data_IF_899742399444
#
_entry.id   IF_899742399444
#
_cell.length_a   1.000
_cell.length_b   1.000
_cell.length_c   1.000
_cell.angle_alpha   90.00
_cell.angle_beta   90.00
_cell.angle_gamma   90.00
#
_symmetry.space_group_name_H-M   'P 1'
#
loop_
_entity.id
_entity.type
_entity.pdbx_description
1 polymer ?
#
# COMPACT_ATOMS: atom_id res chain seq x y z
N UNK A 1 -9.79 19.44 3.75
CA UNK A 1 -9.69 19.84 2.77
C UNK A 1 -10.87 19.02 1.87
N UNK A 2 -11.33 20.46 0.94
CA UNK A 2 -12.73 20.60 0.58
C UNK A 2 -12.89 19.87 -1.13
N UNK A 3 -13.12 19.24 -1.71
CA UNK A 3 -12.92 18.92 -3.05
C UNK A 3 -14.04 19.08 -3.53
N UNK A 4 -14.49 18.95 -5.02
CA UNK A 4 -15.70 19.24 -5.86
C UNK A 4 -16.57 17.92 -6.05
N UNK A 5 -17.54 17.37 -6.11
CA UNK A 5 -17.91 16.01 -6.52
C UNK A 5 -18.07 16.08 -8.01
N UNK A 6 -17.30 15.57 -8.75
CA UNK A 6 -17.07 15.12 -10.30
C UNK A 6 -17.99 14.09 -10.72
N UNK A 7 -18.42 13.91 -11.80
CA UNK A 7 -19.43 13.06 -12.33
C UNK A 7 -18.33 11.44 -12.09
N UNK A 8 -17.35 11.36 -12.09
CA UNK A 8 -16.01 10.20 -11.66
C UNK A 8 -16.40 9.73 -10.34
N UNK A 9 -17.18 10.17 -9.96
CA UNK A 9 -17.02 9.98 -7.90
C UNK A 9 -18.26 9.66 -7.83
N UNK A 10 -19.95 9.91 -8.74
CA UNK A 10 -21.02 9.54 -8.10
C UNK A 10 -21.40 7.78 -8.92
N UNK A 11 -21.82 7.56 -8.32
CA UNK A 11 -22.83 5.96 -9.38
C UNK A 11 -24.70 5.93 -9.31
N UNK A 12 -25.50 5.82 -9.99
CA UNK A 12 -26.90 5.63 -9.44
C UNK A 12 -26.60 4.40 -8.90
N UNK A 13 -28.29 4.01 -8.35
CA UNK A 13 -28.59 3.30 -7.51
C UNK A 13 -28.70 1.73 -7.98
N UNK A 14 -28.79 1.83 -10.17
CA UNK A 14 -28.69 0.59 -10.77
C UNK A 14 -27.39 -0.02 -11.08
N UNK A 15 -26.63 1.06 -10.34
CA UNK A 15 -25.14 0.45 -10.24
C UNK A 15 -24.30 -0.85 -9.62
N UNK A 16 -23.28 -1.52 -10.27
CA UNK A 16 -22.71 -2.40 -9.58
C UNK A 16 -21.56 -2.11 -8.74
N UNK A 17 -20.94 -3.25 -7.84
CA UNK A 17 -19.92 -3.44 -7.13
C UNK A 17 -18.66 -2.98 -8.12
N UNK A 18 -18.73 -3.49 -9.29
CA UNK A 18 -17.31 -3.11 -10.08
C UNK A 18 -17.21 -1.62 -10.35
N UNK A 19 -18.54 -1.23 -10.92
CA UNK A 19 -18.69 0.11 -11.17
C UNK A 19 -18.28 0.83 -10.44
N UNK A 20 -18.53 0.58 -9.03
CA UNK A 20 -17.92 1.20 -7.76
C UNK A 20 -15.79 1.22 -7.61
N UNK A 21 -16.05 -0.28 -7.65
CA UNK A 21 -14.75 -0.39 -7.69
C UNK A 21 -13.59 0.35 -8.83
N UNK A 22 -13.85 0.78 -9.85
CA UNK A 22 -13.30 1.85 -10.61
C UNK A 22 -13.37 2.64 -10.74
N UNK A 23 -14.65 3.29 -9.88
CA UNK A 23 -14.70 4.76 -9.88
C UNK A 23 -13.68 5.14 -8.36
N UNK A 24 -13.62 4.65 -7.65
CA UNK A 24 -13.67 4.11 -6.26
C UNK A 24 -11.62 4.94 -6.46
N UNK A 25 -11.28 3.67 -7.37
CA UNK A 25 -9.22 3.87 -7.64
C UNK A 25 -8.48 4.87 -8.53
N UNK A 26 -9.75 5.54 -9.14
CA UNK A 26 -8.72 7.02 -9.94
C UNK A 26 -9.47 8.43 -9.17
N UNK A 27 -10.12 8.02 -8.28
CA UNK A 27 -10.73 9.31 -7.72
C UNK A 27 -9.85 10.24 -6.68
N UNK A 28 -8.74 8.96 -6.18
CA UNK A 28 -8.07 9.21 -4.88
C UNK A 28 -8.86 9.32 -3.12
N UNK A 29 -10.17 9.21 -3.64
CA UNK A 29 -10.93 10.03 -2.36
C UNK A 29 -11.33 8.20 -1.83
N UNK A 30 -11.00 7.09 -2.29
CA UNK A 30 -11.57 6.18 -1.00
C UNK A 30 -12.92 5.90 -1.06
N UNK A 31 -13.80 6.55 -1.95
CA UNK A 31 -15.29 6.35 -1.76
C UNK A 31 -15.95 6.89 -2.50
N UNK A 32 -17.06 6.53 -3.24
CA UNK A 32 -17.87 6.74 -4.09
C UNK A 32 -19.07 6.80 -3.81
N UNK A 33 -19.81 7.84 -4.18
CA UNK A 33 -21.45 8.53 -3.94
C UNK A 33 -22.59 7.79 -4.80
N UNK A 34 -23.62 6.88 -4.00
CA UNK A 34 -24.83 6.38 -4.83
C UNK A 34 -25.49 7.52 -5.23
N UNK A 35 -25.82 7.90 -6.44
CA UNK A 35 -27.32 9.16 -6.10
C UNK A 35 -28.00 8.79 -6.89
N UNK A 36 -29.64 9.69 -6.53
CA UNK A 36 -30.61 9.53 -7.63
C UNK A 36 -30.60 10.27 -9.19
N UNK A 37 -31.28 9.93 -10.06
CA UNK A 37 -31.48 10.38 -11.14
C UNK A 37 -31.74 11.99 -10.86
N UNK A 38 -31.86 13.08 -9.87
CA UNK A 38 -31.52 14.12 -9.69
C UNK A 38 -30.17 14.88 -8.43
N UNK A 39 -29.38 13.63 -8.37
CA UNK A 39 -28.38 13.47 -7.93
C UNK A 39 -28.17 13.99 -6.13
N UNK A 40 -29.35 13.37 -5.63
CA UNK A 40 -30.44 13.25 -4.32
C UNK A 40 -29.27 12.15 -3.75
N UNK A 41 -28.07 12.26 -2.71
CA UNK A 41 -27.33 11.42 -1.98
C UNK A 41 -28.25 9.81 -1.47
N UNK A 42 -28.04 8.93 -1.82
CA UNK A 42 -28.53 7.32 -1.32
C UNK A 42 -28.07 6.58 -0.55
N UNK A 43 -26.43 7.07 -0.61
CA UNK A 43 -25.84 6.20 -0.14
C UNK A 43 -24.04 6.28 -0.18
N UNK A 44 -23.44 5.92 0.23
CA UNK A 44 -21.65 5.85 0.21
C UNK A 44 -21.19 4.69 0.38
N UNK A 45 -20.26 4.12 -0.69
CA UNK A 45 -19.53 2.88 -0.99
C UNK A 45 -18.42 3.28 -0.80
N UNK A 46 -17.40 2.40 0.66
CA UNK A 46 -15.82 2.77 0.32
C UNK A 46 -15.44 1.30 0.27
N UNK A 47 -13.96 1.05 -0.25
CA UNK A 47 -13.10 -0.01 -0.52
C UNK A 47 -13.87 -1.16 0.77
N UNK A 48 -13.90 -0.63 2.19
CA UNK A 48 -14.15 -1.81 3.58
C UNK A 48 -15.65 -2.44 3.02
N UNK A 49 -16.42 -1.21 2.97
CA UNK A 49 -17.68 -2.01 2.29
C UNK A 49 -18.03 -2.85 1.70
N UNK A 50 -17.06 -2.99 0.55
CA UNK A 50 -17.44 -3.53 -0.82
C UNK A 50 -16.71 -4.90 -0.79
N UNK A 51 -15.46 -4.68 0.09
CA UNK A 51 -14.75 -6.19 1.05
C UNK A 51 -15.46 -6.72 1.10
N UNK A 52 -15.91 -6.22 2.75
CA UNK A 52 -17.48 -6.82 3.43
C UNK A 52 -18.31 -7.47 2.60
N UNK A 53 -19.03 -7.03 1.60
CA UNK A 53 -20.13 -7.36 0.93
C UNK A 53 -19.56 -8.32 0.01
N UNK A 54 -18.06 -8.21 -0.67
CA UNK A 54 -17.76 -9.51 -1.47
C UNK A 54 -17.29 -11.19 -0.21
N UNK A 55 -16.82 -10.70 0.90
CA UNK A 55 -16.22 -11.56 1.81
C UNK A 55 -18.18 -12.17 2.67
N UNK A 56 -19.20 -11.31 1.98
CA UNK A 56 -20.54 -11.92 2.25
C UNK A 56 -20.87 -12.77 1.24
N UNK A 57 -20.47 -13.05 0.39
CA UNK A 57 -20.81 -13.87 -0.99
C UNK A 57 -21.49 -12.89 -2.20
N UNK A 58 -21.17 -11.62 -1.93
CA UNK A 58 -21.53 -10.93 -3.25
C UNK A 58 -20.57 -10.99 -4.50
N UNK A 59 -20.60 -10.82 -5.56
CA UNK A 59 -20.18 -10.62 -6.83
C UNK A 59 -19.86 -9.54 -7.44
N UNK A 60 -18.64 -9.65 -8.43
CA UNK A 60 -18.96 -7.53 -8.40
C UNK A 60 -20.15 -7.21 -9.59
N UNK A 61 -20.63 -8.30 -9.96
CA UNK A 61 -22.09 -7.71 -10.80
C UNK A 61 -22.78 -7.56 -10.08
N UNK A 62 -22.78 -8.20 -8.85
CA UNK A 62 -24.26 -7.43 -7.82
C UNK A 62 -24.14 -6.40 -7.55
N UNK A 63 -25.06 -5.76 -7.39
CA UNK A 63 -25.50 -5.02 -7.20
C UNK A 63 -25.12 -3.79 -6.17
N UNK A 64 -25.03 -2.81 -6.21
CA UNK A 64 -24.58 -1.77 -5.23
C UNK A 64 -24.50 -1.61 -4.06
N UNK A 65 -26.45 -1.72 -4.36
CA UNK A 65 -27.39 -1.63 -2.76
C UNK A 65 -26.47 -2.98 -1.38
N UNK A 66 -26.43 -3.81 -2.04
CA UNK A 66 -25.48 -5.09 -1.30
C UNK A 66 -23.78 -4.64 -0.27
N UNK A 67 -23.64 -3.17 -1.02
CA UNK A 67 -22.22 -3.05 -0.63
C UNK A 67 -22.25 -1.36 0.00
N UNK A 68 -23.41 -0.80 -0.15
CA UNK A 68 -23.37 0.31 0.43
C UNK A 68 -24.04 0.62 1.71
N UNK A 69 -23.67 1.76 2.44
CA UNK A 69 -24.02 2.45 3.67
C UNK A 69 -25.10 3.17 3.04
N UNK A 70 -26.40 2.80 3.50
CA UNK A 70 -27.57 3.56 3.38
C UNK A 70 -27.68 4.89 4.03
N UNK A 71 -27.29 4.87 5.51
CA UNK A 71 -27.50 5.84 5.98
C UNK A 71 -25.87 6.67 6.40
N UNK A 72 -25.37 7.21 5.43
CA UNK A 72 -24.58 7.96 5.67
C UNK A 72 -24.22 9.17 6.43
N UNK A 73 -23.03 9.54 7.13
CA UNK A 73 -23.53 10.63 8.07
C UNK A 73 -23.09 12.17 6.88
N UNK A 74 -23.77 12.97 6.71
CA UNK A 74 -23.71 14.09 5.75
C UNK A 74 -23.59 15.42 6.72
N UNK A 75 -23.32 16.68 5.99
CA UNK A 75 -23.38 17.77 6.63
C UNK A 75 -23.70 18.62 5.44
N UNK A 76 -24.35 19.60 5.79
CA UNK A 76 -24.40 20.80 5.06
C UNK A 76 -23.09 21.68 4.25
N UNK A 77 -23.63 22.13 3.02
CA UNK A 77 -22.25 22.44 2.53
C UNK A 77 -21.70 24.17 3.26
N UNK A 78 -22.78 24.60 3.68
CA UNK A 78 -23.01 25.95 4.29
C UNK A 78 -21.83 25.93 5.94
N UNK A 79 -22.07 24.40 6.14
CA UNK A 79 -20.96 24.54 7.56
C UNK A 79 -19.44 24.58 7.55
N UNK A 80 -19.07 25.48 8.78
CA UNK A 80 -18.05 25.98 8.75
C UNK A 80 -16.57 24.38 8.98
N UNK A 81 -15.90 24.81 8.43
CA UNK A 81 -14.77 23.92 8.53
C UNK A 81 -14.27 23.16 10.29
N UNK A 82 -14.40 24.13 10.92
CA UNK A 82 -14.19 23.62 12.57
C UNK A 82 -15.28 22.81 12.78
N UNK A 83 -16.53 23.07 12.55
CA UNK A 83 -17.52 22.30 12.84
C UNK A 83 -17.71 21.04 11.97
N UNK A 84 -17.31 21.11 10.71
CA UNK A 84 -16.49 20.03 10.02
C UNK A 84 -16.01 18.74 10.35
N UNK A 85 -14.96 19.63 10.65
CA UNK A 85 -13.62 18.64 11.58
C UNK A 85 -14.15 17.52 12.76
N UNK A 86 -15.02 19.23 13.85
CA UNK A 86 -15.59 18.12 15.02
C UNK A 86 -16.63 17.08 14.56
N UNK A 87 -17.35 17.33 13.43
CA UNK A 87 -18.33 16.57 13.45
C UNK A 87 -17.39 15.05 12.59
N UNK A 88 -16.64 15.24 12.06
CA UNK A 88 -15.59 14.09 11.51
C UNK A 88 -14.96 13.01 12.41
N UNK A 89 -14.39 14.33 13.55
CA UNK A 89 -13.71 13.28 14.38
C UNK A 89 -14.66 12.68 15.84
N UNK A 90 -16.01 12.94 15.68
CA UNK A 90 -16.89 12.67 16.73
C UNK A 90 -17.27 11.26 16.11
N UNK A 91 -17.79 11.00 15.21
CA UNK A 91 -17.99 9.75 14.24
C UNK A 91 -16.97 8.96 13.85
N UNK A 92 -15.55 9.47 13.96
CA UNK A 92 -14.69 8.71 13.26
C UNK A 92 -14.40 8.06 11.72
N UNK A 93 -14.76 9.40 10.85
CA UNK A 93 -15.17 9.57 9.80
C UNK A 93 -13.97 10.54 9.06
N UNK A 94 -13.49 10.14 8.00
CA UNK A 94 -12.09 10.55 6.97
C UNK A 94 -13.23 11.53 6.00
N UNK A 95 -13.81 11.11 5.12
CA UNK A 95 -14.73 11.37 4.57
C UNK A 95 -16.05 11.83 4.74
N UNK A 96 -16.51 13.22 4.51
CA UNK A 96 -18.13 13.55 4.84
C UNK A 96 -18.51 14.42 3.38
N UNK A 97 -19.43 13.86 2.74
CA UNK A 97 -20.29 14.13 1.73
C UNK A 97 -20.64 15.86 2.58
N UNK A 98 -21.04 16.58 1.37
CA UNK A 98 -21.45 17.96 1.77
C UNK A 98 -22.90 17.90 0.39
N UNK A 99 -23.62 18.59 1.31
CA UNK A 99 -24.85 18.33 0.64
C UNK A 99 -25.93 19.78 0.76
N UNK A 100 -26.82 20.13 -0.61
CA UNK A 100 -27.23 21.17 -0.29
C UNK A 100 -28.72 21.01 0.42
N UNK A 101 -29.15 22.21 0.10
CA UNK A 101 -30.70 22.12 1.02
C UNK A 101 -31.41 20.92 0.42
N UNK A 102 -31.38 20.54 -1.13
CA UNK A 102 -32.08 19.61 -1.76
C UNK A 102 -31.97 18.23 -1.22
N UNK A 103 -30.50 18.24 -0.31
CA UNK A 103 -30.01 16.99 -0.12
C UNK A 103 -29.25 16.32 -1.28
N UNK A 104 -28.39 17.16 -2.27
CA UNK A 104 -27.88 16.55 -3.53
C UNK A 104 -26.60 17.06 -3.32
N UNK A 105 -25.48 15.86 -3.72
CA UNK A 105 -24.17 15.97 -3.13
C UNK A 105 -23.76 17.38 -4.02
N UNK A 106 -22.99 18.23 -3.34
CA UNK A 106 -21.71 19.25 -4.14
C UNK A 106 -20.56 19.18 -3.57
N UNK A 107 -20.11 19.03 -2.53
CA UNK A 107 -18.99 18.33 -2.17
C UNK A 107 -18.54 17.74 -1.14
N UNK A 108 -17.14 17.20 -1.52
CA UNK A 108 -16.60 16.38 0.20
C UNK A 108 -15.73 16.79 0.76
N UNK A 109 -15.74 16.95 2.16
CA UNK A 109 -15.29 17.38 3.11
C UNK A 109 -14.31 16.55 3.40
N UNK A 110 -12.86 16.23 3.19
CA UNK A 110 -11.77 15.53 3.61
C UNK A 110 -11.11 15.79 4.51
N UNK A 111 -11.54 15.18 5.71
CA UNK A 111 -10.29 15.11 7.24
C UNK A 111 -9.14 14.16 6.61
N UNK A 112 -8.73 15.42 5.39
CA UNK A 112 -6.97 15.08 5.82
C UNK A 112 -6.68 14.20 6.91
N UNK A 113 -6.11 13.18 7.18
CA UNK A 113 -5.12 12.38 8.28
C UNK A 113 -4.35 13.63 9.06
N UNK A 114 -4.98 14.22 9.91
CA UNK A 114 -4.49 15.21 10.81
C UNK A 114 -3.50 14.86 10.88
N UNK A 115 -1.96 14.68 10.37
CA UNK A 115 -0.92 13.87 10.46
C UNK A 115 -0.54 13.56 11.88
N UNK A 116 -1.28 12.22 12.03
CA UNK A 116 -1.41 11.98 13.66
C UNK A 116 0.36 12.11 14.06
N UNK A 117 0.31 13.32 15.10
CA UNK A 117 1.41 13.85 15.67
C UNK A 117 1.71 13.64 16.23
N UNK A 118 2.73 12.62 15.97
CA UNK A 118 3.42 11.37 16.62
C UNK A 118 5.02 12.59 17.02
N UNK A 119 5.12 12.36 19.00
CA UNK A 119 6.04 12.79 18.94
C UNK A 119 7.55 11.88 18.44
N UNK A 120 8.12 12.30 17.49
CA UNK A 120 9.38 11.93 16.87
C UNK A 120 9.05 11.49 15.06
N UNK A 121 9.94 11.40 14.55
CA UNK A 121 10.19 11.42 13.37
C UNK A 121 9.52 9.82 12.71
N UNK A 122 8.79 10.65 11.46
CA UNK A 122 7.84 9.08 10.94
C UNK A 122 9.36 8.06 10.40
N UNK A 123 9.20 7.07 10.41
CA UNK A 123 10.50 6.24 10.05
C UNK A 123 9.74 5.08 9.00
N UNK A 124 10.30 4.68 8.40
CA UNK A 124 10.31 3.52 7.27
C UNK A 124 12.19 2.91 7.77
N UNK A 125 11.77 1.43 6.89
CA UNK A 125 13.05 0.63 6.91
C UNK A 125 12.89 0.02 5.63
N UNK A 126 14.18 -0.03 5.14
CA UNK A 126 14.38 -0.28 3.43
C UNK A 126 15.41 -1.41 3.36
N UNK A 127 15.30 -2.71 3.19
CA UNK A 127 15.37 -4.11 2.96
C UNK A 127 16.25 -3.60 1.60
N UNK A 128 17.60 -3.42 1.88
CA UNK A 128 18.76 -3.59 0.79
C UNK A 128 20.10 -4.20 0.74
N UNK A 129 19.73 -5.34 2.04
CA UNK A 129 21.46 -6.19 2.02
C UNK A 129 21.94 -7.54 1.30
N UNK A 130 20.78 -7.75 0.40
CA UNK A 130 20.70 -8.61 -0.22
C UNK A 130 21.84 -9.21 -1.31
N UNK A 131 22.41 -9.78 -2.04
CA UNK A 131 23.16 -10.00 -3.23
C UNK A 131 22.65 -9.95 -4.17
N UNK A 132 21.67 -9.85 -4.62
CA UNK A 132 20.55 -10.06 -5.99
C UNK A 132 21.57 -10.68 -7.10
N UNK A 133 21.52 -12.08 -6.41
CA UNK A 133 22.17 -12.87 -7.57
C UNK A 133 21.44 -13.62 -8.68
N UNK A 134 20.25 -13.69 -9.16
CA UNK A 134 19.60 -13.53 -10.42
C UNK A 134 19.32 -12.56 -11.39
N UNK A 135 20.19 -11.10 -11.04
CA UNK A 135 20.20 -10.31 -12.05
C UNK A 135 21.65 -10.42 -12.15
N UNK A 136 22.80 -11.61 -11.72
CA UNK A 136 24.01 -11.50 -12.63
C UNK A 136 24.14 -11.15 -14.22
N UNK A 137 24.86 -10.65 -14.43
CA UNK A 137 25.88 -9.88 -14.13
C UNK A 137 26.39 -8.80 -13.73
N UNK A 138 24.89 -8.13 -13.89
CA UNK A 138 24.62 -6.71 -13.32
C UNK A 138 25.03 -6.51 -11.56
N UNK A 139 24.63 -7.13 -11.01
CA UNK A 139 25.10 -7.55 -9.51
C UNK A 139 26.80 -8.01 -9.36
N UNK A 140 28.01 -8.01 -9.98
CA UNK A 140 28.61 -8.61 -9.68
C UNK A 140 29.65 -7.38 -8.85
N UNK A 141 29.41 -5.93 -9.41
CA UNK A 141 29.92 -5.00 -9.29
C UNK A 141 29.25 -3.85 -8.40
N UNK A 142 27.66 -3.90 -8.60
CA UNK A 142 26.57 -3.15 -8.17
C UNK A 142 25.79 -3.53 -7.55
N UNK A 143 24.95 -3.25 -6.04
CA UNK A 143 24.24 -3.97 -5.26
C UNK A 143 22.97 -3.50 -6.14
N UNK A 144 21.97 -4.36 -5.87
CA UNK A 144 20.71 -4.53 -6.57
C UNK A 144 20.00 -3.27 -6.30
N UNK A 145 20.12 -2.61 -5.70
CA UNK A 145 19.02 -1.74 -5.05
C UNK A 145 19.84 -0.26 -6.00
N UNK A 146 21.14 -0.34 -6.17
CA UNK A 146 21.77 0.70 -6.68
C UNK A 146 22.07 0.62 -8.67
N UNK A 147 21.06 -0.27 -8.97
CA UNK A 147 21.08 -0.45 -10.38
C UNK A 147 20.18 0.65 -10.85
N UNK A 148 20.27 1.07 -12.29
CA UNK A 148 19.44 2.43 -12.61
C UNK A 148 18.61 2.12 -13.20
N UNK A 149 17.63 2.75 -12.78
CA UNK A 149 16.35 3.06 -13.84
C UNK A 149 16.21 4.02 -13.84
N UNK A 150 15.49 4.26 -15.36
CA UNK A 150 15.51 5.71 -15.73
C UNK A 150 16.76 6.55 -15.62
N UNK A 151 17.49 6.47 -15.56
CA UNK A 151 19.08 7.14 -15.12
C UNK A 151 19.27 7.10 -13.89
N UNK A 152 18.62 6.89 -12.72
CA UNK A 152 18.25 6.69 -11.47
C UNK A 152 18.50 5.40 -10.41
N UNK A 153 19.27 5.21 -8.90
CA UNK A 153 19.45 4.39 -8.64
C UNK A 153 17.64 3.59 -8.01
N UNK A 154 17.33 2.41 -8.24
CA UNK A 154 16.33 2.06 -7.69
C UNK A 154 15.74 2.35 -6.48
N UNK A 155 16.84 2.27 -5.36
CA UNK A 155 17.01 3.04 -4.06
C UNK A 155 16.88 4.54 -4.05
N UNK A 156 16.87 5.14 -4.85
CA UNK A 156 17.02 6.42 -4.64
C UNK A 156 15.46 7.18 -5.10
N UNK A 157 14.72 6.58 -5.78
CA UNK A 157 13.53 6.57 -6.38
C UNK A 157 12.47 6.06 -5.05
N UNK A 158 12.65 5.17 -4.21
CA UNK A 158 12.23 4.67 -3.17
C UNK A 158 12.41 5.65 -2.34
N UNK A 159 13.66 5.93 -2.01
CA UNK A 159 14.16 7.33 -0.90
C UNK A 159 13.06 8.78 -1.29
N UNK A 160 13.00 9.05 -2.52
CA UNK A 160 11.68 10.10 -2.81
C UNK A 160 10.23 9.97 -2.65
N UNK A 161 9.98 8.66 -2.84
CA UNK A 161 8.28 8.20 -2.55
C UNK A 161 8.38 8.11 -0.73
N UNK A 162 9.33 7.50 -0.10
CA UNK A 162 9.07 7.63 0.98
C UNK A 162 9.54 9.27 1.69
N UNK A 163 10.51 10.15 1.03
CA UNK A 163 10.14 11.52 1.49
C UNK A 163 8.68 12.21 1.15
N UNK A 164 8.23 11.94 -0.45
CA UNK A 164 6.98 12.63 -0.41
C UNK A 164 5.92 11.82 0.42
N UNK A 165 6.13 10.73 0.81
CA UNK A 165 4.93 10.05 1.91
C UNK A 165 5.09 10.64 3.21
N UNK A 166 6.38 11.64 3.90
CA UNK A 166 6.22 12.48 4.85
C UNK A 166 7.32 11.34 5.64
N UNK A 167 7.96 10.52 5.45
CA UNK A 167 9.07 9.94 6.23
C UNK A 167 10.69 10.30 6.03
N UNK A 168 10.57 11.30 7.31
CA UNK A 168 12.00 12.06 7.85
C UNK A 168 13.11 11.23 7.94
N UNK A 169 12.76 9.58 8.76
CA UNK A 169 13.52 8.91 9.05
C UNK A 169 13.59 7.61 8.17
N UNK A 170 14.90 7.13 7.86
CA UNK A 170 15.71 6.03 6.90
C UNK A 170 15.81 5.29 7.03
N UNK A 171 16.38 3.79 7.79
CA UNK A 171 17.12 3.11 8.10
C UNK A 171 17.17 2.13 6.94
N UNK A 172 17.86 2.04 6.44
CA UNK A 172 18.49 1.21 5.11
C UNK A 172 19.44 -0.27 5.70
N UNK A 173 19.45 -1.04 5.48
CA UNK A 173 19.78 -2.38 5.30
C UNK A 173 20.73 -2.83 4.89
N UNK A 174 21.44 -2.78 4.98
CA UNK A 174 23.16 -2.95 4.18
C UNK A 174 24.26 -3.61 4.53
N UNK A 175 24.26 -4.78 3.50
CA UNK A 175 25.29 -5.71 3.10
C UNK A 175 26.27 -5.93 2.21
N UNK A 176 25.73 -6.95 1.22
CA UNK A 176 27.21 -7.09 -0.13
C UNK A 176 26.56 -5.59 -0.66
N UNK A 177 28.05 -5.42 -1.10
CA UNK A 177 28.37 -4.10 -1.38
C UNK A 177 27.90 -2.62 -1.05
N UNK A 178 27.26 -2.94 0.53
CA UNK A 178 26.80 -1.72 1.19
C UNK A 178 27.63 0.10 0.93
N UNK A 179 29.26 -0.13 1.23
CA UNK A 179 30.04 0.95 1.25
C UNK A 179 29.21 1.52 -0.08
N UNK A 180 28.80 1.17 -1.41
CA UNK A 180 28.54 2.24 -2.32
C UNK A 180 27.33 2.52 -2.00
N UNK A 181 26.46 2.17 -1.31
CA UNK A 181 24.80 2.42 -0.56
C UNK A 181 25.37 3.91 0.29
N UNK A 182 26.36 3.51 1.09
CA UNK A 182 26.79 4.32 2.57
C UNK A 182 26.86 5.71 1.70
N UNK A 183 28.02 5.37 0.55
CA UNK A 183 28.78 6.44 -0.46
C UNK A 183 27.65 7.53 -1.33
N UNK A 184 26.75 7.10 -1.82
CA UNK A 184 26.05 7.34 -2.27
C UNK A 184 25.00 8.32 -1.70
N UNK A 185 24.24 7.83 -0.33
CA UNK A 185 23.51 8.12 0.20
C UNK A 185 23.99 9.07 1.12
N UNK A 186 25.38 9.19 2.17
CA UNK A 186 25.66 9.96 3.43
C UNK A 186 24.74 9.43 4.33
N UNK A 187 24.37 10.89 5.03
CA UNK A 187 23.57 11.16 5.75
C UNK A 187 21.96 11.09 5.73
N UNK A 188 21.73 11.60 4.30
CA UNK A 188 20.51 11.78 3.98
C UNK A 188 19.95 12.81 3.92
N UNK A 189 21.06 14.09 4.14
CA UNK A 189 20.86 15.99 4.71
C UNK A 189 20.91 16.15 3.05
N UNK A 190 21.57 15.79 2.22
CA UNK A 190 21.29 16.43 1.15
C UNK A 190 19.95 16.35 -0.15
N UNK A 191 19.07 14.93 0.73
CA UNK A 191 18.14 14.39 0.34
C UNK A 191 16.94 15.12 1.12
N UNK A 192 17.23 15.91 2.07
CA UNK A 192 16.65 16.28 3.35
C UNK A 192 15.83 15.40 4.17
N UNK A 193 16.13 14.26 4.36
CA UNK A 193 15.84 12.79 5.19
C UNK A 193 16.96 12.63 6.14
N UNK A 194 16.83 11.53 6.95
CA UNK A 194 17.72 11.20 7.83
C UNK A 194 17.58 10.09 7.88
N UNK A 195 18.66 9.44 7.39
CA UNK A 195 19.67 8.50 6.87
C UNK A 195 20.84 7.67 7.50
N UNK A 196 19.80 6.47 8.33
CA UNK A 196 20.83 5.70 9.41
C UNK A 196 20.94 4.17 8.58
N UNK A 197 21.90 3.88 8.70
CA UNK A 197 22.36 2.51 8.05
C UNK A 197 22.47 1.13 9.15
N UNK A 198 21.78 -0.01 8.61
CA UNK A 198 21.56 -1.67 9.56
C UNK A 198 22.66 -1.93 8.95
N UNK A 199 24.04 -2.22 9.90
CA UNK A 199 25.09 -3.29 8.97
C UNK A 199 24.34 -4.86 9.03
N UNK A 200 24.61 -5.79 8.05
CA UNK A 200 24.48 -6.79 7.92
C UNK A 200 25.70 -7.53 7.52
N UNK A 201 26.61 -8.29 9.06
CA UNK A 201 27.80 -8.89 8.25
C UNK A 201 27.31 -10.27 7.58
N UNK A 202 26.73 -10.69 7.91
CA UNK A 202 25.52 -12.05 7.39
C UNK A 202 24.47 -11.85 7.01
N UNK A 203 23.91 -12.74 5.89
CA UNK A 203 22.36 -12.62 5.63
C UNK A 203 21.47 -12.68 6.60
N UNK A 204 20.33 -11.92 6.95
CA UNK A 204 19.79 -11.78 8.02
C UNK A 204 18.33 -12.31 7.56
N UNK A 205 18.44 -12.17 6.41
CA UNK A 205 16.74 -12.56 5.98
C UNK A 205 16.19 -11.34 5.46
N UNK A 206 14.56 -11.73 5.48
CA UNK A 206 13.74 -10.83 4.94
C UNK A 206 13.20 -9.43 6.40
N UNK A 207 13.63 -10.06 7.57
CA UNK A 207 13.12 -9.28 8.84
C UNK A 207 14.11 -8.47 9.36
N UNK A 208 15.47 -10.07 9.20
CA UNK A 208 16.29 -10.08 10.32
C UNK A 208 17.07 -8.78 11.01
N UNK A 209 17.37 -8.01 9.61
CA UNK A 209 17.85 -6.59 10.10
C UNK A 209 17.33 -5.27 10.64
N UNK A 210 15.80 -5.99 10.85
CA UNK A 210 15.28 -5.23 12.10
C UNK A 210 15.77 -5.39 14.00
N UNK A 211 16.29 -6.51 13.67
CA UNK A 211 16.22 -6.51 14.96
C UNK A 211 18.29 -5.54 15.20
N UNK A 212 18.48 -5.35 14.33
CA UNK A 212 19.77 -4.48 14.61
C UNK A 212 19.62 -3.25 14.73
N UNK A 213 18.06 -2.79 14.97
CA UNK A 213 18.06 -1.43 15.44
C UNK A 213 18.29 -1.04 16.33
N UNK A 214 18.79 -0.08 16.36
CA UNK A 214 19.47 0.64 17.93
C UNK A 214 18.58 1.36 19.00
N UNK A 215 18.91 0.81 20.15
CA UNK A 215 17.58 1.60 21.13
C UNK A 215 17.68 3.30 20.90
N UNK A 216 18.36 3.58 20.65
CA UNK A 216 18.33 5.11 20.06
C UNK A 216 17.84 5.91 18.57
N UNK A 217 17.32 5.08 17.91
CA UNK A 217 16.57 4.52 16.55
C UNK A 217 15.61 4.25 16.86
N UNK A 218 15.31 3.47 17.90
CA UNK A 218 13.93 2.63 18.14
C UNK A 218 12.77 3.52 18.03
N UNK A 219 11.94 3.11 17.09
CA UNK A 219 10.83 3.85 16.45
C UNK A 219 9.30 3.48 17.38
N UNK A 220 8.62 4.93 18.33
CA UNK A 220 7.73 4.87 19.24
C UNK A 220 6.44 4.62 18.24
N UNK A 221 6.52 4.65 17.17
CA UNK A 221 5.30 4.64 15.93
C UNK A 221 5.66 3.85 15.32
N UNK A 222 4.35 3.55 14.38
CA UNK A 222 4.94 2.20 12.96
C UNK A 222 5.31 2.57 12.52
N UNK A 223 5.87 1.24 11.74
CA UNK A 223 7.21 1.87 10.70
C UNK A 223 6.63 1.21 9.30
N UNK A 224 6.93 1.76 8.62
CA UNK A 224 6.72 1.02 6.83
C UNK A 224 8.13 0.44 6.81
N UNK A 225 7.92 -0.69 6.45
CA UNK A 225 9.20 -1.60 6.23
C UNK A 225 9.38 -2.11 4.34
N UNK A 226 9.66 -1.66 4.03
CA UNK A 226 10.16 -2.12 1.97
C UNK A 226 11.14 -2.59 1.68
N UNK A 227 10.99 -3.73 0.45
CA UNK A 227 12.05 -4.38 -0.06
C UNK A 227 12.68 -2.94 -0.89
N UNK A 228 14.01 -3.13 -0.97
CA UNK A 228 15.28 -1.82 -1.94
C UNK A 228 14.84 -2.34 -3.21
N UNK A 229 13.79 -2.96 -3.36
CA UNK A 229 13.95 -3.48 -5.49
C UNK A 229 13.01 -3.34 -6.12
N UNK A 230 11.68 -2.05 -5.34
CA UNK A 230 10.41 -2.27 -6.14
C UNK A 230 9.99 -0.65 -6.25
N UNK A 231 9.52 -0.75 -7.70
CA UNK A 231 8.51 0.36 -8.24
C UNK A 231 7.24 0.24 -8.00
N UNK A 232 6.69 1.17 -7.51
CA UNK A 232 5.21 0.87 -6.80
C UNK A 232 4.83 2.91 -6.88
N UNK A 233 3.56 2.87 -7.22
CA UNK A 233 3.00 4.41 -7.43
C UNK A 233 2.39 4.49 -5.76
N UNK A 234 2.23 3.62 -4.89
CA UNK A 234 2.03 3.90 -3.68
C UNK A 234 2.16 4.77 -2.60
N UNK A 235 1.28 5.49 -2.66
CA UNK A 235 1.16 6.37 -1.15
C UNK A 235 1.48 5.91 0.40
N UNK A 236 2.84 5.04 0.22
CA UNK A 236 3.09 4.85 1.59
C UNK A 236 2.61 5.40 2.74
N UNK A 237 2.28 6.54 3.08
CA UNK A 237 2.09 7.05 3.96
C UNK A 237 0.12 6.73 4.46
N UNK A 238 -0.48 6.66 2.84
CA UNK A 238 -1.65 6.26 2.84
C UNK A 238 -1.82 4.48 3.78
N UNK A 239 -0.89 3.66 3.38
CA UNK A 239 -0.59 2.70 4.24
C UNK A 239 0.15 2.62 5.23
N UNK A 240 0.20 2.93 6.21
CA UNK A 240 0.14 3.45 7.01
C UNK A 240 -0.62 3.88 7.64
N UNK A 241 -1.33 5.26 7.25
CA UNK A 241 -2.51 5.61 7.65
C UNK A 241 -3.85 4.64 7.89
N UNK A 242 -3.95 3.35 7.05
CA UNK A 242 -4.85 2.35 7.13
C UNK A 242 -4.42 0.87 8.24
N UNK A 243 -3.09 1.18 8.33
CA UNK A 243 -2.56 0.39 9.47
C UNK A 243 -2.47 0.80 10.79
N UNK A 244 -2.67 2.37 10.84
CA UNK A 244 -3.29 2.89 12.17
C UNK A 244 -4.88 3.12 12.63
N UNK A 245 -5.31 3.28 11.21
CA UNK A 245 -6.95 3.56 11.13
C UNK A 245 -8.00 2.35 11.88
N UNK A 246 -6.92 0.96 11.45
CA UNK A 246 -7.70 -0.21 11.41
C UNK A 246 -7.05 -0.96 12.88
N UNK A 247 -6.16 -0.19 13.45
CA UNK A 247 -5.65 -0.73 14.96
C UNK A 247 -4.76 -2.33 14.75
N UNK A 248 -4.27 -2.03 13.84
CA UNK A 248 -3.75 -3.28 13.47
C UNK A 248 -2.11 -3.26 14.12
N UNK A 249 -1.61 -4.46 14.52
CA UNK A 249 -0.02 -4.72 15.03
C UNK A 249 0.85 -5.10 13.70
N UNK A 250 0.21 -5.39 13.00
CA UNK A 250 1.12 -5.79 11.47
C UNK A 250 -0.06 -5.86 10.51
N UNK A 251 0.42 -5.04 9.50
CA UNK A 251 -0.17 -4.88 8.00
C UNK A 251 0.90 -5.62 6.81
N UNK A 252 0.27 -6.29 6.13
CA UNK A 252 1.02 -6.57 5.00
C UNK A 252 0.17 -6.11 3.84
N UNK A 253 0.92 -5.67 2.87
CA UNK A 253 0.52 -5.17 1.58
C UNK A 253 0.25 -6.32 0.61
N UNK A 254 -0.78 -6.60 -0.11
CA UNK A 254 -1.29 -7.95 -0.83
C UNK A 254 -1.48 -7.27 -1.93
N UNK A 255 -0.80 -7.69 -3.23
CA UNK A 255 -0.85 -7.54 -4.17
C UNK A 255 -2.17 -8.59 -5.08
N UNK A 256 -3.29 -8.86 -5.90
CA UNK A 256 -4.46 -9.78 -6.31
C UNK A 256 -3.01 -10.39 -7.05
N UNK A 257 -3.47 -11.83 -7.57
CA UNK A 257 -2.53 -12.69 -8.12
C UNK A 257 -3.42 -13.71 -8.83
N UNK A 258 -3.21 -13.98 -10.08
CA UNK A 258 -4.29 -14.75 -10.89
C UNK A 258 -4.02 -15.92 -11.37
N UNK A 259 -3.84 -16.73 -10.67
CA UNK A 259 -3.31 -18.00 -11.60
C UNK A 259 -4.42 -19.12 -12.17
N UNK A 260 -4.03 -19.00 -13.92
CA UNK A 260 -4.82 -19.75 -14.77
C UNK A 260 -4.10 -21.40 -15.32
N UNK A 261 -4.98 -21.79 -15.03
CA UNK A 261 -4.85 -23.26 -15.45
C UNK A 261 -5.24 -23.50 -16.85
N UNK A 262 -4.16 -23.57 -17.85
CA UNK A 262 -4.77 -24.19 -19.18
C UNK A 262 -5.27 -25.25 -19.24
N UNK A 263 -5.81 -26.49 -19.09
CA UNK A 263 -6.42 -27.23 -18.72
C UNK A 263 -7.64 -27.54 -17.70
N UNK A 264 -8.53 -28.71 -18.04
CA UNK A 264 -9.40 -29.05 -17.68
C UNK A 264 -9.17 -29.84 -16.52
N UNK A 265 -9.49 -30.23 -15.32
CA UNK A 265 -9.48 -30.99 -14.17
C UNK A 265 -10.50 -31.52 -13.27
N UNK A 266 -10.91 -33.24 -13.84
CA UNK A 266 -11.89 -33.47 -12.48
C UNK A 266 -11.64 -33.78 -11.35
N UNK A 267 -12.95 -33.24 -10.54
CA UNK A 267 -13.15 -33.33 -9.44
C UNK A 267 -13.28 -34.65 -8.85
N UNK A 268 -12.02 -35.38 -8.06
CA UNK A 268 -12.12 -37.00 -7.75
C UNK A 268 -12.40 -36.72 -6.43
N UNK A 269 -13.76 -37.50 -5.85
CA UNK A 269 -13.80 -38.12 -4.62
C UNK A 269 -13.60 -39.39 -4.53
N UNK A 270 -12.45 -40.09 -3.98
CA UNK A 270 -12.51 -41.49 -3.79
C UNK A 270 -11.86 -41.93 -5.11
N UNK A 271 -12.71 -42.87 -5.78
CA UNK A 271 -12.44 -43.10 -7.33
C UNK A 271 -13.22 -42.52 -8.45
N UNK A 272 -14.59 -41.79 -7.83
CA UNK A 272 -15.69 -41.27 -9.07
C UNK A 272 -15.30 -39.79 -8.69
N UNK A 273 -15.42 -39.51 -10.31
CA UNK A 273 -15.56 -38.15 -10.36
C UNK A 273 -16.75 -37.63 -10.54
N UNK A 274 -16.44 -36.37 -9.37
CA UNK A 274 -18.07 -35.88 -8.93
C UNK A 274 -18.27 -34.60 -9.87
N UNK A 275 -17.09 -33.69 -10.61
CA UNK A 275 -17.18 -32.47 -10.99
C UNK A 275 -16.14 -32.39 -12.26
N UNK A 276 -16.18 -31.37 -12.77
CA UNK A 276 -15.19 -31.16 -13.69
C UNK A 276 -14.90 -29.27 -13.89
N UNK A 277 -13.54 -29.50 -14.05
CA UNK A 277 -12.98 -27.62 -13.95
C UNK A 277 -12.45 -27.47 -15.08
N UNK A 278 -13.17 -26.85 -16.14
CA UNK A 278 -12.29 -26.36 -17.29
C UNK A 278 -11.67 -24.74 -16.94
N UNK A 279 -10.47 -24.39 -17.70
CA UNK A 279 -9.55 -23.64 -17.43
C UNK A 279 -9.69 -22.65 -16.03
N UNK A 280 -9.40 -23.29 -14.69
CA UNK A 280 -9.99 -22.42 -14.07
C UNK A 280 -8.72 -21.73 -13.82
N UNK A 281 -9.36 -20.05 -13.02
CA UNK A 281 -8.69 -19.20 -12.34
C UNK A 281 -8.91 -19.16 -10.85
N UNK A 282 -7.72 -18.94 -10.24
CA UNK A 282 -7.64 -18.92 -9.06
C UNK A 282 -6.64 -17.53 -9.11
N UNK A 283 -7.83 -16.86 -7.93
CA UNK A 283 -7.21 -15.43 -7.49
C UNK A 283 -6.61 -15.52 -5.99
N UNK A 284 -5.45 -14.81 -5.53
CA UNK A 284 -4.55 -15.00 -4.96
C UNK A 284 -4.50 -13.69 -4.17
N UNK A 285 -4.19 -13.71 -2.74
CA UNK A 285 -3.07 -12.16 -2.51
C UNK A 285 -1.90 -12.29 -1.65
N UNK A 286 -0.99 -12.20 -3.06
CA UNK A 286 0.17 -12.59 -2.30
C UNK A 286 1.15 -11.14 -1.68
N UNK A 287 2.17 -11.42 -1.41
CA UNK A 287 3.19 -10.99 -0.30
C UNK A 287 3.30 -9.81 -1.33
N UNK A 288 3.36 -8.39 -0.99
CA UNK A 288 4.17 -7.65 -2.06
C UNK A 288 5.80 -6.94 -2.11
N UNK A 289 6.13 -7.10 -0.62
CA UNK A 289 7.28 -6.96 0.20
C UNK A 289 7.32 -5.54 0.99
N UNK A 290 6.00 -5.54 1.16
CA UNK A 290 5.59 -3.72 2.16
C UNK A 290 4.95 -4.15 3.29
N UNK A 291 5.21 -3.88 4.43
CA UNK A 291 4.66 -4.07 5.79
C UNK A 291 4.57 -3.02 6.55
N UNK A 292 4.21 -2.55 7.69
CA UNK A 292 3.52 -1.91 8.22
C UNK A 292 3.63 -2.61 9.64
N UNK A 293 4.60 -2.03 10.75
CA UNK A 293 4.72 -3.20 11.71
C UNK A 293 4.36 -2.52 12.80
N UNK A 294 3.66 -2.00 13.95
CA UNK A 294 3.69 -1.11 15.19
C UNK A 294 5.04 -1.58 16.20
N UNK A 295 5.54 -0.77 16.78
CA UNK A 295 6.70 -1.07 18.01
C UNK A 295 6.72 -2.22 18.30
N UNK A 296 5.82 -3.18 19.21
CA UNK A 296 5.78 -4.15 19.82
C UNK A 296 6.05 -5.43 19.01
N UNK A 297 5.80 -5.22 17.95
CA UNK A 297 5.83 -6.45 16.77
C UNK A 297 7.63 -6.49 16.46
N UNK A 298 7.94 -5.03 16.39
CA UNK A 298 9.65 -4.74 15.93
C UNK A 298 10.06 -5.28 17.14
N UNK A 299 9.85 -5.90 18.72
CA UNK A 299 10.45 -5.96 19.76
C UNK A 299 10.66 -7.47 19.50
N UNK A 300 9.72 -8.45 18.99
CA UNK A 300 10.12 -9.77 18.58
C UNK A 300 11.08 -10.43 17.60
N UNK A 301 11.34 -9.20 17.04
CA UNK A 301 12.41 -9.69 16.11
C UNK A 301 13.89 -10.46 16.60
N UNK A 302 14.17 -11.10 16.60
CA UNK A 302 15.86 -11.28 17.01
C UNK A 302 17.21 -10.78 16.65
N UNK A 303 17.58 -10.27 17.35
CA UNK A 303 19.02 -9.30 16.60
C UNK A 303 19.51 -10.09 16.30
N UNK A 304 20.79 -9.92 15.45
CA UNK A 304 21.79 -10.83 14.93
C UNK A 304 21.67 -12.16 14.31
N UNK A 305 20.38 -12.42 14.06
CA UNK A 305 19.85 -14.09 13.59
C UNK A 305 18.99 -13.65 12.17
N UNK A 306 19.36 -14.58 11.30
CA UNK A 306 18.47 -14.61 10.09
C UNK A 306 17.13 -15.11 10.46
N UNK A 307 16.23 -14.07 10.31
CA UNK A 307 14.79 -14.24 10.81
C UNK A 307 13.72 -13.64 9.15
N UNK A 308 12.66 -14.16 8.74
CA UNK A 308 12.41 -14.07 7.43
C UNK A 308 10.86 -13.08 7.95
N UNK A 309 10.63 -12.41 7.19
CA UNK A 309 8.70 -12.00 7.33
C UNK A 309 8.43 -12.78 7.14
N UNK A 310 8.14 -14.14 6.57
CA UNK A 310 6.97 -15.20 6.99
C UNK A 310 7.04 -15.37 8.46
N UNK A 311 8.55 -15.99 8.52
CA UNK A 311 8.13 -16.40 10.43
C UNK A 311 7.58 -15.37 10.96
N UNK A 312 8.13 -13.98 10.97
CA UNK A 312 7.21 -13.07 11.86
C UNK A 312 6.01 -13.32 11.68
N UNK A 313 4.98 -13.17 10.75
CA UNK A 313 3.73 -13.29 10.05
C UNK A 313 3.25 -14.51 11.37
N UNK A 314 3.67 -15.70 10.61
CA UNK A 314 3.10 -16.89 11.23
C UNK A 314 3.56 -17.01 12.95
N UNK A 315 4.50 -16.65 13.83
CA UNK A 315 4.44 -16.31 14.78
C UNK A 315 3.43 -15.77 15.00
N UNK A 316 2.79 -14.49 14.45
CA UNK A 316 1.35 -13.69 15.01
C UNK A 316 0.15 -14.13 14.65
N UNK A 317 0.32 -15.24 13.72
CA UNK A 317 -1.18 -15.98 12.82
C UNK A 317 -1.12 -17.13 14.23
N UNK A 318 -0.67 -16.99 14.95
CA UNK A 318 -0.85 -17.97 15.96
C UNK A 318 -2.13 -18.31 16.69
N UNK A 319 -2.24 -19.77 16.90
CA UNK A 319 -4.32 -20.09 16.94
C UNK A 319 -4.09 -18.57 18.86
N UNK A 320 -3.50 -18.97 19.65
CA UNK A 320 -3.93 -17.82 21.14
C UNK A 320 -2.88 -16.31 20.77
N UNK A 321 -2.57 -15.89 19.57
CA UNK A 321 -2.11 -14.71 19.55
C UNK A 321 -3.07 -13.49 19.68
N UNK A 322 -2.95 -12.01 20.25
CA UNK A 322 -3.87 -11.03 20.64
C UNK A 322 -3.77 -10.42 19.10
N UNK A 323 -2.50 -10.37 18.48
CA UNK A 323 -1.87 -9.61 17.44
C UNK A 323 -3.49 -9.59 16.39
N UNK A 324 -3.25 -8.30 16.58
CA UNK A 324 -3.98 -7.97 14.95
C UNK A 324 -3.31 -7.85 13.78
N UNK A 325 -3.65 -9.21 13.02
CA UNK A 325 -2.18 -9.34 11.88
C UNK A 325 -3.69 -8.66 10.52
N UNK A 326 -3.55 -7.87 10.12
CA UNK A 326 -4.18 -6.83 8.35
C UNK A 326 -3.67 -7.13 7.07
N UNK A 327 -4.38 -6.63 6.62
CA UNK A 327 -4.27 -6.99 4.77
C UNK A 327 -4.42 -5.52 4.33
N UNK A 328 -3.83 -4.88 3.83
CA UNK A 328 -4.21 -3.93 2.60
C UNK A 328 -3.68 -4.64 1.25
N UNK A 329 -4.97 -4.18 0.40
CA UNK A 329 -4.83 -4.51 -0.68
C UNK A 329 -4.61 -3.52 -1.73
N UNK A 330 -3.13 -3.97 -2.22
CA UNK A 330 -2.38 -2.93 -3.36
C UNK A 330 -3.20 -3.30 -4.60
N UNK A 331 -3.53 -1.81 -5.23
CA UNK A 331 -4.36 -1.79 -6.41
C UNK A 331 -3.85 -0.70 -7.26
N UNK A 332 -2.46 0.45 -6.44
CA UNK A 332 -1.52 0.71 -7.33
C UNK A 332 -0.72 -0.08 -7.98
N UNK A 333 0.21 0.45 -9.47
CA UNK A 333 0.81 0.12 -9.50
C UNK A 333 2.22 -0.70 -9.09
N UNK A 334 2.61 -1.80 -9.36
CA UNK A 334 3.70 -2.35 -8.40
C UNK A 334 4.56 -2.87 -9.35
N UNK A 335 5.73 -3.06 -9.39
CA UNK A 335 7.06 -4.17 -10.39
C UNK A 335 8.34 -4.31 -9.27
N UNK A 336 8.66 -5.08 -9.25
CA UNK A 336 9.62 -5.89 -8.58
C UNK A 336 10.27 -6.34 -9.30
N UNK A 337 11.89 -5.54 -9.25
CA UNK A 337 12.92 -5.73 -10.09
C UNK A 337 13.93 -6.84 -9.49
N UNK A 338 13.10 -8.29 -9.89
CA UNK A 338 13.95 -9.76 -9.14
C UNK A 338 14.63 -10.01 -10.25
N UNK A 339 14.49 -10.34 -11.26
CA UNK A 339 15.26 -10.98 -12.51
C UNK A 339 15.51 -9.83 -14.05
N UNK A 340 16.70 -10.50 -14.63
CA UNK A 340 16.60 -9.80 -16.10
C UNK A 340 15.49 -8.96 -16.67
N UNK A 341 14.60 -9.82 -16.74
CA UNK A 341 13.10 -9.42 -17.52
C UNK A 341 12.19 -8.00 -16.66
N UNK A 342 11.87 -8.41 -15.83
CA UNK A 342 11.38 -6.96 -15.04
C UNK A 342 12.87 -6.38 -14.84
N UNK A 343 14.20 -5.70 -14.85
CA UNK A 343 15.14 -5.01 -14.40
C UNK A 343 14.74 -4.39 -15.79
N UNK A 344 14.71 -5.01 -17.10
CA UNK A 344 14.10 -4.27 -18.62
C UNK A 344 13.05 -3.64 -18.74
N UNK A 345 12.30 -4.20 -17.75
CA UNK A 345 10.19 -3.69 -18.07
C UNK A 345 10.58 -2.20 -17.01
N UNK A 346 11.92 -2.19 -16.09
CA UNK A 346 11.81 -1.19 -15.13
C UNK A 346 11.95 0.10 -15.08
N UNK A 347 12.04 0.82 -16.54
CA UNK A 347 12.32 1.89 -16.98
C UNK A 347 11.51 2.41 -17.82
N UNK A 348 10.55 1.46 -18.67
CA UNK A 348 8.89 1.86 -19.16
C UNK A 348 8.14 1.57 -18.10
N UNK A 349 8.36 1.19 -16.95
CA UNK A 349 7.36 1.04 -15.64
C UNK A 349 7.51 2.45 -14.67
N UNK A 350 8.46 2.97 -14.40
CA UNK A 350 8.68 4.12 -14.08
C UNK A 350 8.18 4.97 -14.68
N UNK A 351 8.32 5.55 -15.75
CA UNK A 351 7.62 6.53 -16.41
C UNK A 351 6.19 6.43 -16.86
N UNK A 352 5.83 5.40 -16.64
CA UNK A 352 4.17 4.86 -16.95
C UNK A 352 3.17 5.53 -15.61
N UNK A 353 4.34 5.04 -14.20
CA UNK A 353 3.37 4.80 -13.13
C UNK A 353 3.59 5.59 -11.64
N UNK A 354 5.34 5.58 -11.84
CA UNK A 354 5.99 6.08 -10.65
C UNK A 354 6.51 7.35 -10.92
N UNK A 355 6.69 8.07 -11.88
CA UNK A 355 7.34 9.88 -12.65
C UNK A 355 6.29 10.11 -11.92
N UNK A 356 4.77 9.91 -12.55
CA UNK A 356 3.48 10.86 -12.66
C UNK A 356 3.12 10.92 -10.97
N UNK A 357 3.26 10.07 -10.30
CA UNK A 357 3.52 9.60 -9.00
C UNK A 357 3.71 10.41 -8.08
N UNK A 358 5.19 10.96 -8.59
CA UNK A 358 6.06 11.80 -7.86
C UNK A 358 5.98 13.55 -8.31
N UNK A 359 5.24 13.48 -9.74
CA UNK A 359 4.96 14.95 -9.86
C UNK A 359 5.96 15.19 -10.90
N UNK A 360 6.87 13.97 -11.15
CA UNK A 360 8.29 14.33 -12.24
C UNK A 360 7.20 14.01 -13.63
N UNK A 361 7.39 15.14 -14.62
CA UNK A 361 6.96 15.11 -16.30
C UNK A 361 7.09 14.09 -16.53
N UNK A 362 6.44 13.59 -17.73
CA UNK A 362 6.67 12.38 -18.51
C UNK A 362 8.19 12.87 -19.72
N UNK A 363 9.11 11.91 -20.12
CA UNK A 363 10.53 11.89 -20.95
C UNK A 363 10.08 12.94 -21.94
N UNK A 364 10.08 14.16 -22.58
CA UNK A 364 9.65 14.33 -24.51
C UNK A 364 11.08 13.35 -25.37
N UNK A 365 10.07 12.71 -25.64
CA UNK A 365 10.17 11.88 -26.61
C UNK A 365 10.45 10.09 -26.38
N UNK A 366 10.01 10.07 -25.47
CA UNK A 366 9.70 8.50 -24.85
C UNK A 366 8.97 7.69 -25.73
N UNK A 367 9.08 6.21 -26.29
CA UNK A 367 8.84 5.34 -26.97
C UNK A 367 6.98 5.48 -26.49
N UNK A 368 5.87 6.05 -27.54
CA UNK A 368 5.17 5.66 -27.87
C UNK A 368 4.53 3.78 -27.22
#
# INVERSE_FOLDING_TARGET
MRLEVTANTCIGISGTIRQAMQQIGPTQLGVVFIVDGERKLLGTATDGDIRRALLKGADLDSSIDRAMNQSPIVAPDTLSEPALATLMRANSIRQLPLVDVAGRVVAIEYLDATPVSYDGPITAVIMAGGEGQRLRPLTDSTPKPMLPVAGRPILEILVDSLKMSGFKRILISVGYLGDMIRKHFGDGSDLGVDIHYLTEHEPLGTAGALGLIPPDLRPTTPVVVVNGDLLTSLRLAAFRDFHIAADYDLTLCCRPYEVSVPFGYPIVEGDLVTGFREKPKFHYLVNSGIYCLSPSILEGVPAGKPYNMTDLIEQHCRANSETRVGVFPLREPFHEIGRMETYKEGEAFYWAHVAPALGIPPKEGGPK
#
